data_IF_305039645489
#
_entry.id   IF_305039645489
#
_cell.length_a   1.000
_cell.length_b   1.000
_cell.length_c   1.000
_cell.angle_alpha   90.00
_cell.angle_beta   90.00
_cell.angle_gamma   90.00
#
_symmetry.space_group_name_H-M   'P 1'
#
loop_
_entity.id
_entity.type
_entity.pdbx_description
1 polymer ?
#
# COMPACT_ATOMS: atom_id res chain seq x y z
N UNK A 1 -4.05 -23.31 12.49
CA UNK A 1 -4.63 -22.03 11.95
C UNK A 1 -3.16 -21.15 11.64
N UNK A 2 -2.67 -20.70 10.60
CA UNK A 2 -1.52 -20.60 10.71
C UNK A 2 -2.08 -18.20 10.84
N UNK A 3 -1.25 -18.02 12.04
CA UNK A 3 -1.61 -16.83 12.44
C UNK A 3 -1.35 -15.74 11.08
N UNK A 4 -2.45 -14.90 10.93
CA UNK A 4 -2.33 -13.79 10.09
C UNK A 4 -0.94 -12.99 10.61
N UNK A 5 0.31 -13.15 9.81
CA UNK A 5 1.33 -12.29 9.59
C UNK A 5 0.73 -10.94 9.59
N UNK A 6 0.73 -9.90 10.46
CA UNK A 6 0.76 -8.93 10.83
C UNK A 6 1.90 -8.19 10.47
N UNK A 7 1.76 -7.23 9.29
CA UNK A 7 3.40 -7.17 9.03
C UNK A 7 3.24 -5.74 9.82
N UNK A 8 4.28 -4.95 10.34
CA UNK A 8 3.80 -3.64 10.82
C UNK A 8 4.82 -2.52 9.38
N UNK A 9 4.41 -1.51 8.94
CA UNK A 9 4.67 -0.82 7.82
C UNK A 9 4.58 0.90 8.76
N UNK A 10 6.14 1.20 9.30
CA UNK A 10 6.20 2.14 9.60
C UNK A 10 6.68 2.90 8.52
N UNK A 11 6.13 4.11 8.27
CA UNK A 11 6.15 5.06 7.33
C UNK A 11 6.08 6.87 7.78
N UNK A 12 6.97 7.63 7.60
CA UNK A 12 7.39 8.81 7.49
C UNK A 12 5.96 9.64 6.99
N UNK A 13 5.57 9.10 6.05
CA UNK A 13 4.75 10.03 5.18
C UNK A 13 4.31 9.17 4.21
N UNK A 14 2.78 9.35 3.06
CA UNK A 14 2.21 8.72 2.61
C UNK A 14 2.79 8.45 1.56
N UNK A 15 3.85 9.32 0.52
CA UNK A 15 4.38 8.76 -0.36
C UNK A 15 6.07 7.65 0.07
N UNK A 16 6.45 7.29 1.04
CA UNK A 16 7.14 6.40 2.20
C UNK A 16 6.52 4.90 2.26
N UNK A 17 5.20 5.66 2.63
CA UNK A 17 3.70 4.46 2.50
C UNK A 17 3.58 3.96 1.45
N UNK A 18 3.52 4.49 -0.12
CA UNK A 18 3.33 4.59 -1.25
C UNK A 18 4.58 3.52 -2.05
N UNK A 19 5.95 3.67 -1.24
CA UNK A 19 6.91 3.03 -1.93
C UNK A 19 6.85 1.54 -0.85
N UNK A 20 6.64 1.32 0.27
CA UNK A 20 6.71 0.70 0.83
C UNK A 20 5.18 -0.75 0.34
N UNK A 21 4.36 -0.04 -0.21
CA UNK A 21 3.27 -1.09 -0.49
C UNK A 21 3.99 -1.09 -1.56
N UNK A 22 4.54 -0.65 -2.64
CA UNK A 22 5.42 -1.18 -4.07
C UNK A 22 6.32 -1.51 -3.59
N UNK A 23 7.15 -1.86 -2.87
CA UNK A 23 8.00 -3.02 -2.89
C UNK A 23 7.45 -4.14 -1.79
N UNK A 24 6.87 -4.07 -1.16
CA UNK A 24 6.08 -5.10 -0.39
C UNK A 24 5.15 -6.02 -2.06
N UNK A 25 4.50 -5.18 -2.82
CA UNK A 25 4.07 -6.14 -3.75
C UNK A 25 5.17 -6.31 -4.99
N UNK A 26 6.18 -5.80 -5.35
CA UNK A 26 7.42 -6.30 -5.62
C UNK A 26 8.10 -7.53 -5.37
N UNK A 27 7.85 -7.46 -3.69
CA UNK A 27 9.03 -8.83 -2.77
C UNK A 27 7.41 -9.96 -3.06
N UNK A 28 6.74 -9.71 -3.02
CA UNK A 28 5.99 -10.61 -3.45
C UNK A 28 5.76 -11.48 -4.26
N UNK A 29 6.24 -10.63 -5.75
CA UNK A 29 6.06 -11.55 -6.77
C UNK A 29 7.59 -11.52 -7.54
N UNK A 30 8.67 -11.52 -6.72
CA UNK A 30 10.12 -11.11 -7.19
C UNK A 30 10.04 -10.36 -8.34
N UNK A 31 9.15 -9.18 -8.39
CA UNK A 31 9.18 -8.32 -9.01
C UNK A 31 10.06 -7.39 -9.04
N UNK A 32 11.16 -6.11 -10.10
CA UNK A 32 11.47 -5.05 -10.48
C UNK A 32 10.90 -4.26 -9.67
N UNK A 33 11.14 -3.45 -8.71
CA UNK A 33 10.58 -2.47 -8.72
C UNK A 33 10.84 -1.15 -9.51
N UNK A 34 9.64 -0.70 -10.39
CA UNK A 34 9.83 0.68 -11.34
C UNK A 34 9.21 -0.29 -12.51
N UNK A 35 9.79 -1.26 -12.58
CA UNK A 35 9.44 -2.21 -14.15
C UNK A 35 7.84 -2.45 -14.66
N UNK A 36 6.97 -1.56 -13.89
CA UNK A 36 5.51 -2.15 -13.38
C UNK A 36 4.73 -0.96 -13.21
N UNK A 37 3.99 -0.77 -14.38
CA UNK A 37 2.94 0.67 -13.88
C UNK A 37 2.11 0.41 -12.55
N UNK A 38 2.41 0.99 -11.95
CA UNK A 38 1.90 1.24 -10.23
C UNK A 38 0.35 2.49 -10.24
N UNK A 39 -0.53 2.01 -10.10
CA UNK A 39 -1.67 3.13 -10.13
C UNK A 39 -2.41 2.62 -8.80
N UNK A 40 -2.56 4.10 -8.58
CA UNK A 40 -3.19 4.54 -7.25
C UNK A 40 -4.81 5.33 -7.53
N UNK A 41 -5.61 4.64 -6.97
CA UNK A 41 -6.69 5.23 -6.32
C UNK A 41 -7.66 5.70 -5.17
N UNK A 42 -7.95 7.14 -4.76
CA UNK A 42 -8.25 7.50 -3.48
C UNK A 42 -10.02 6.70 -3.55
N UNK A 43 -10.04 6.46 -2.08
CA UNK A 43 -11.58 5.42 -2.37
C UNK A 43 -12.27 6.32 -1.40
N UNK A 44 -13.35 7.29 -1.82
CA UNK A 44 -14.03 8.07 -0.96
C UNK A 44 -15.35 7.12 -0.64
N UNK A 45 -15.80 7.31 0.79
CA UNK A 45 -16.90 6.62 1.13
C UNK A 45 -17.48 8.04 1.95
N UNK A 46 -18.85 7.87 1.35
CA UNK A 46 -20.06 9.16 2.36
C UNK A 46 -19.20 10.42 1.78
N UNK A 47 -18.49 10.91 1.01
CA UNK A 47 -17.94 12.49 1.07
C UNK A 47 -16.35 12.12 1.49
N UNK A 48 -16.12 11.11 1.72
CA UNK A 48 -14.51 11.35 3.07
C UNK A 48 -13.32 10.41 2.23
N UNK A 49 -12.40 10.53 2.06
CA UNK A 49 -11.39 9.38 1.88
C UNK A 49 -11.46 8.82 2.98
N UNK A 50 -11.42 7.45 2.72
CA UNK A 50 -11.33 6.89 3.56
C UNK A 50 -10.37 5.40 3.26
N UNK A 51 -9.50 5.91 2.07
CA UNK A 51 -8.78 4.63 1.99
C UNK A 51 -8.21 4.82 -0.08
N UNK A 52 -7.09 4.37 0.04
CA UNK A 52 -6.49 4.45 -1.60
C UNK A 52 -6.39 2.80 -1.66
N UNK A 53 -6.92 2.28 -2.90
CA UNK A 53 -6.35 1.42 -3.57
C UNK A 53 -5.45 1.71 -4.48
N UNK A 54 -4.27 0.50 -4.42
CA UNK A 54 -2.80 0.49 -5.42
C UNK A 54 -3.11 -0.57 -6.21
N UNK A 55 -2.88 -0.65 -7.46
CA UNK A 55 -2.68 -1.75 -8.78
C UNK A 55 -1.52 -1.72 -9.37
N UNK A 56 -1.03 -2.76 -8.84
CA UNK A 56 0.31 -3.48 -9.68
C UNK A 56 0.71 -4.27 -10.92
N UNK A 57 0.14 -3.67 -12.28
CA UNK A 57 0.34 -4.31 -13.06
C UNK A 57 1.45 -5.18 -13.45
N UNK A 58 1.57 -6.72 -12.65
CA UNK A 58 3.16 -7.10 -12.99
C UNK A 58 3.18 -8.19 -14.41
N UNK A 59 4.59 -8.56 -14.70
CA UNK A 59 4.48 -9.50 -15.62
C UNK A 59 3.51 -10.50 -15.95
N UNK A 60 3.42 -10.98 -17.37
CA UNK A 60 2.31 -11.97 -17.38
C UNK A 60 0.87 -12.07 -16.88
N UNK A 61 -0.14 -10.84 -16.81
CA UNK A 61 -0.90 -10.99 -16.40
C UNK A 61 -1.61 -10.68 -15.03
N UNK A 62 -0.10 -10.88 -14.16
CA UNK A 62 -0.59 -10.79 -12.29
C UNK A 62 -1.08 -9.49 -12.20
N UNK A 63 -2.25 -9.25 -11.25
CA UNK A 63 -2.49 -7.76 -11.14
C UNK A 63 -2.63 -7.72 -9.82
N UNK A 64 -1.93 -7.41 -8.90
CA UNK A 64 -1.82 -7.26 -7.40
C UNK A 64 -2.19 -5.83 -6.80
N UNK A 65 -3.26 -5.87 -5.99
CA UNK A 65 -3.88 -5.17 -5.47
C UNK A 65 -3.80 -5.05 -3.99
N UNK A 66 -3.62 -3.41 -3.58
CA UNK A 66 -3.32 -3.47 -2.19
C UNK A 66 -4.38 -2.52 -1.75
N UNK A 67 -5.24 -2.50 -0.75
CA UNK A 67 -6.24 -1.67 -0.02
C UNK A 67 -5.52 -1.05 1.33
N UNK A 68 -5.48 0.13 1.36
CA UNK A 68 -5.28 0.58 2.61
C UNK A 68 -5.77 1.42 3.00
N UNK A 69 -6.32 1.46 3.68
CA UNK A 69 -7.16 2.17 4.90
C UNK A 69 -7.12 2.94 5.62
N UNK A 70 -7.07 4.51 5.35
CA UNK A 70 -6.63 5.41 6.78
C UNK A 70 -7.48 5.68 7.43
N UNK A 71 -8.76 4.78 7.81
CA UNK A 71 -9.80 4.77 9.01
C UNK A 71 -9.00 3.62 10.10
N UNK A 72 -8.73 2.42 9.36
CA UNK A 72 -7.94 1.54 10.45
C UNK A 72 -6.00 1.50 9.97
N UNK A 73 -5.63 2.77 9.89
CA UNK A 73 -4.46 2.57 9.58
C UNK A 73 -3.93 1.16 8.95
N UNK A 74 -4.69 0.40 8.06
CA UNK A 74 -3.92 -1.00 7.44
C UNK A 74 -4.38 -0.94 5.95
N UNK A 75 -3.42 -1.92 5.40
CA UNK A 75 -2.61 -2.12 4.41
C UNK A 75 -3.76 -3.37 4.41
N UNK A 76 -4.59 -3.88 3.07
CA UNK A 76 -4.32 -5.45 2.65
C UNK A 76 -4.02 -5.30 1.32
N UNK A 77 -3.65 -6.44 1.74
CA UNK A 77 -2.93 -7.00 -0.04
C UNK A 77 -3.97 -8.14 -0.82
N UNK A 78 -4.06 -7.99 -1.64
CA UNK A 78 -4.42 -8.89 -2.69
C UNK A 78 -4.06 -9.92 -3.92
N UNK A 79 -4.42 -10.34 -4.49
CA UNK A 79 -3.31 -11.05 -5.63
C UNK A 79 -4.28 -10.85 -6.62
N UNK A 80 -3.86 -11.56 -7.66
CA UNK A 80 -4.95 -11.58 -9.21
C UNK A 80 -6.30 -11.77 -8.74
N UNK A 81 -6.43 -13.00 -7.71
CA UNK A 81 -7.49 -13.78 -7.87
C UNK A 81 -8.16 -13.23 -7.64
N UNK A 82 -7.70 -12.36 -6.10
CA UNK A 82 -9.07 -11.14 -5.46
C UNK A 82 -8.68 -11.84 -3.90
N UNK A 83 -7.58 -12.83 -4.00
CA UNK A 83 -7.63 -13.40 -2.66
C UNK A 83 -6.60 -12.98 -2.08
N UNK A 84 -6.69 -12.48 -0.34
CA UNK A 84 -6.11 -11.96 0.54
C UNK A 84 -4.98 -12.41 0.82
N UNK A 85 -3.70 -12.31 0.43
CA UNK A 85 -2.42 -12.76 0.92
C UNK A 85 -2.25 -12.47 2.05
N UNK A 86 -1.99 -11.14 2.43
CA UNK A 86 -2.06 -10.68 3.62
C UNK A 86 -2.69 -9.36 3.99
N UNK A 87 -1.92 -9.01 5.36
CA UNK A 87 -2.59 -7.50 6.06
C UNK A 87 -1.10 -7.13 6.63
N UNK A 88 -0.97 -5.64 6.43
CA UNK A 88 -0.37 -4.92 6.95
C UNK A 88 -0.98 -3.62 7.88
N UNK A 89 -0.39 -3.36 9.33
CA UNK A 89 -0.82 -2.29 9.66
C UNK A 89 0.48 -1.26 9.87
N UNK A 90 0.20 0.14 9.50
CA UNK A 90 0.95 1.59 8.50
C UNK A 90 0.39 2.43 10.20
N UNK A 91 2.08 2.45 10.18
CA UNK A 91 1.83 3.79 11.69
C UNK A 91 2.39 4.81 10.74
N UNK A 92 1.99 5.85 10.59
CA UNK A 92 2.06 7.11 10.31
C UNK A 92 2.45 7.92 10.85
N UNK A 93 3.65 7.77 11.04
CA UNK A 93 4.59 8.89 12.05
C UNK A 93 4.06 10.46 11.84
N UNK A 94 2.98 11.39 11.96
CA UNK A 94 2.70 12.18 11.73
C UNK A 94 3.58 13.77 12.13
N UNK A 95 4.99 13.41 11.80
CA UNK A 95 5.81 14.48 12.21
C UNK A 95 6.34 15.61 11.33
N UNK A 96 6.14 15.42 10.78
CA UNK A 96 7.24 16.81 9.57
C UNK A 96 5.81 17.17 8.78
N UNK A 97 5.01 18.74 9.10
CA UNK A 97 4.48 19.56 7.91
C UNK A 97 5.38 20.64 8.37
N UNK A 98 7.22 20.89 8.72
CA UNK A 98 7.77 22.08 9.07
C UNK A 98 8.91 22.54 8.13
N UNK A 99 9.42 21.43 7.47
CA UNK A 99 10.10 21.44 6.26
C UNK A 99 10.40 21.79 4.93
N UNK A 100 8.65 21.83 4.24
CA UNK A 100 8.51 21.73 3.09
C UNK A 100 8.50 23.40 2.36
N UNK A 101 9.00 24.21 3.41
CA UNK A 101 8.61 25.60 3.11
C UNK A 101 9.86 26.46 3.36
N UNK A 102 10.63 25.58 3.22
CA UNK A 102 12.23 25.80 3.50
C UNK A 102 12.85 25.75 2.11
N UNK A 103 13.50 25.87 0.73
CA UNK A 103 13.68 24.76 -0.37
C UNK A 103 13.88 25.72 -1.55
#
# INVERSE_FOLDING_TARGET
>A
MPGTISTLLQCADLQDLRSQIQKALCDFNFLEPGAFPFTERVLTKQGQACGILFCLHGPRSVKLTAIWETVSNSVLFYDSTGHRQGKAEVDLNHQTDLLALAG
#
